data_IF_359776145650
#
_entry.id   IF_359776145650
#
_cell.length_a   1.000
_cell.length_b   1.000
_cell.length_c   1.000
_cell.angle_alpha   90.00
_cell.angle_beta   90.00
_cell.angle_gamma   90.00
#
_symmetry.space_group_name_H-M   'P 1'
#
loop_
_entity.id
_entity.type
_entity.pdbx_description
1 polymer ?
#
# COMPACT_ATOMS: atom_id res chain seq x y z
N UNK A 1 -3.32 38.69 3.97
CA UNK A 1 -3.50 37.37 3.45
C UNK A 1 -2.98 36.36 3.98
N UNK A 2 -4.16 35.33 4.78
CA UNK A 2 -3.47 34.23 5.45
C UNK A 2 -2.45 33.35 5.32
N UNK A 3 -0.92 33.38 5.65
CA UNK A 3 -0.45 32.15 5.13
C UNK A 3 -0.91 31.13 5.64
N UNK A 4 -1.37 30.04 4.44
CA UNK A 4 -1.65 29.11 4.34
C UNK A 4 -0.45 27.96 5.08
N UNK A 5 -0.75 27.23 6.01
CA UNK A 5 0.09 26.85 6.81
C UNK A 5 0.39 24.94 5.97
N UNK A 6 1.83 24.72 5.53
CA UNK A 6 2.13 23.32 4.72
C UNK A 6 1.66 22.24 5.89
N UNK A 7 0.57 21.21 5.89
CA UNK A 7 0.50 20.25 6.69
C UNK A 7 1.06 19.62 6.32
N UNK A 8 2.88 19.43 7.15
CA UNK A 8 3.82 18.35 7.23
C UNK A 8 3.31 17.48 8.23
N UNK A 9 3.08 15.94 7.55
CA UNK A 9 2.54 15.51 8.54
C UNK A 9 4.26 14.34 8.67
N UNK A 10 4.94 14.05 9.28
CA UNK A 10 6.04 12.89 9.34
C UNK A 10 5.34 11.70 9.25
N UNK A 11 5.60 10.89 8.25
CA UNK A 11 5.24 9.20 8.79
C UNK A 11 6.25 8.92 9.67
N UNK A 12 6.47 7.93 10.60
CA UNK A 12 7.10 7.41 11.37
C UNK A 12 7.17 6.25 11.15
N UNK A 13 6.19 5.79 10.33
CA UNK A 13 6.18 4.26 9.54
C UNK A 13 6.88 4.36 8.38
N UNK A 14 7.68 2.89 7.88
CA UNK A 14 7.87 3.16 6.34
C UNK A 14 6.72 2.72 5.36
N UNK A 15 6.26 3.26 4.56
CA UNK A 15 5.19 2.96 3.45
C UNK A 15 4.72 1.83 3.38
N UNK A 16 5.93 0.91 2.84
CA UNK A 16 6.04 -0.81 3.11
C UNK A 16 5.29 -1.27 4.30
N UNK A 17 5.68 -0.90 5.49
CA UNK A 17 5.31 -1.16 6.67
C UNK A 17 3.59 -1.25 6.75
N UNK A 18 2.90 0.23 6.07
CA UNK A 18 1.88 0.06 6.32
C UNK A 18 1.14 -0.46 5.23
N UNK A 19 1.58 -0.62 4.02
CA UNK A 19 0.96 -1.46 2.97
C UNK A 19 1.13 -3.17 2.99
N UNK A 20 1.91 -3.51 3.96
CA UNK A 20 1.27 -4.63 4.78
C UNK A 20 0.14 -5.20 5.55
N UNK A 21 0.74 -4.10 6.42
CA UNK A 21 -1.05 -3.86 7.40
C UNK A 21 -2.21 -3.42 6.50
N UNK A 22 -2.21 -3.20 5.37
CA UNK A 22 -3.49 -2.59 4.36
C UNK A 22 -3.70 -4.30 4.23
N UNK A 23 -2.68 -4.87 3.58
CA UNK A 23 -2.89 -5.93 2.70
C UNK A 23 -3.44 -7.51 3.75
N UNK A 24 -2.65 -7.16 4.75
CA UNK A 24 -3.19 -7.91 5.82
C UNK A 24 -4.41 -7.37 6.02
N UNK A 25 -5.30 -6.39 6.38
CA UNK A 25 -6.56 -5.74 6.77
C UNK A 25 -7.54 -6.20 5.84
N UNK A 26 -6.86 -6.13 4.62
CA UNK A 26 -7.95 -6.49 3.59
C UNK A 26 -7.98 -7.96 3.40
N UNK A 27 -7.28 -9.15 3.37
CA UNK A 27 -7.61 -10.37 3.62
C UNK A 27 -8.51 -10.86 4.78
N UNK A 28 -8.37 -10.04 5.98
CA UNK A 28 -8.81 -10.53 7.22
C UNK A 28 -10.42 -10.23 6.83
N UNK A 29 -10.71 -8.60 6.63
CA UNK A 29 -11.97 -8.87 6.10
C UNK A 29 -12.35 -9.88 5.21
N UNK A 30 -11.87 -10.19 3.99
CA UNK A 30 -12.49 -10.51 2.58
C UNK A 30 -12.39 -11.94 3.40
N UNK A 31 -12.31 -12.60 4.09
CA UNK A 31 -11.91 -13.83 4.86
C UNK A 31 -13.51 -13.94 5.88
N UNK A 32 -13.94 -12.61 6.04
CA UNK A 32 -14.92 -12.34 7.14
C UNK A 32 -16.35 -12.19 6.30
N UNK A 33 -16.13 -12.29 4.99
CA UNK A 33 -17.63 -12.27 4.20
C UNK A 33 -17.66 -12.86 2.99
N UNK A 34 -18.65 -13.02 2.97
CA UNK A 34 -19.53 -14.31 1.82
C UNK A 34 -18.74 -14.00 0.65
N UNK A 35 -18.82 -15.02 0.07
CA UNK A 35 -17.72 -15.37 -1.39
C UNK A 35 -19.10 -14.39 -2.28
N UNK A 36 -18.33 -13.73 -3.11
CA UNK A 36 -18.98 -12.50 -3.95
C UNK A 36 -18.21 -11.27 -4.25
N UNK A 37 -18.59 -10.40 -4.57
CA UNK A 37 -17.78 -9.30 -5.55
C UNK A 37 -17.59 -8.05 -4.32
N UNK A 38 -18.02 -8.20 -2.99
CA UNK A 38 -17.53 -7.68 -2.12
C UNK A 38 -16.49 -7.89 -1.35
N UNK A 39 -15.94 -9.51 -1.27
CA UNK A 39 -14.69 -9.84 -1.11
C UNK A 39 -13.95 -10.23 -2.33
N UNK A 40 -13.86 -10.09 -3.36
CA UNK A 40 -13.23 -9.85 -4.74
C UNK A 40 -12.73 -8.13 -4.78
N UNK A 41 -13.41 -7.77 -4.12
CA UNK A 41 -13.36 -6.18 -4.14
C UNK A 41 -12.12 -5.98 -2.99
N UNK A 42 -11.90 -6.57 -1.87
CA UNK A 42 -10.96 -6.88 -0.99
C UNK A 42 -10.16 -7.64 -1.19
N UNK A 43 -9.82 -8.95 -1.83
CA UNK A 43 -9.20 -9.63 -2.46
C UNK A 43 -8.11 -8.80 -2.91
N UNK A 44 -8.97 -7.98 -4.42
CA UNK A 44 -8.09 -6.87 -4.98
C UNK A 44 -7.14 -5.82 -4.44
N UNK A 45 -7.97 -5.33 -3.61
CA UNK A 45 -7.39 -4.27 -2.85
C UNK A 45 -5.78 -4.70 -1.67
N UNK A 46 -5.97 -5.82 -1.71
CA UNK A 46 -4.64 -6.62 -0.81
C UNK A 46 -3.81 -6.83 -1.96
N UNK A 47 -4.08 -7.23 -2.88
CA UNK A 47 -3.01 -7.59 -3.90
C UNK A 47 -2.73 -6.07 -4.54
N UNK A 48 -3.05 -5.27 -4.35
CA UNK A 48 -2.67 -3.81 -4.94
C UNK A 48 -1.66 -3.11 -3.98
N UNK A 49 -1.78 -3.33 -2.59
CA UNK A 49 -1.46 -3.19 -1.86
C UNK A 49 0.36 -4.20 -1.84
N UNK A 50 0.25 -5.29 -2.35
CA UNK A 50 1.56 -6.02 -2.19
C UNK A 50 2.20 -5.47 -3.54
N UNK A 51 1.60 -5.10 -4.33
CA UNK A 51 2.14 -4.55 -5.51
C UNK A 51 2.60 -3.65 -5.41
N UNK A 52 2.18 -2.58 -4.35
CA UNK A 52 2.74 -1.10 -4.61
C UNK A 52 3.61 -1.01 -3.32
N UNK A 53 4.22 -2.19 -2.50
CA UNK A 53 5.29 -2.46 -1.78
C UNK A 53 6.54 -3.03 -2.87
N UNK A 54 6.13 -4.23 -4.00
CA UNK A 54 7.06 -4.30 -4.77
C UNK A 54 7.47 -3.17 -5.61
N UNK A 55 6.64 -1.98 -6.25
CA UNK A 55 7.08 -1.21 -6.76
C UNK A 55 7.73 -0.04 -5.80
N UNK A 56 7.24 0.10 -4.75
CA UNK A 56 8.03 0.89 -3.66
C UNK A 56 9.92 0.52 -3.23
N UNK A 57 9.69 -0.96 -3.36
CA UNK A 57 11.12 -1.82 -3.42
C UNK A 57 11.68 -1.12 -4.45
N UNK A 58 11.00 -1.32 -5.47
CA UNK A 58 11.96 -1.01 -6.96
C UNK A 58 12.48 0.31 -6.66
N UNK A 59 12.02 1.24 -6.75
CA UNK A 59 11.91 3.00 -6.46
C UNK A 59 13.00 2.82 -5.57
N UNK A 60 13.06 2.70 -4.53
CA UNK A 60 13.89 2.83 -3.21
C UNK A 60 15.39 2.10 -3.23
N UNK A 61 15.41 1.04 -3.91
CA UNK A 61 17.03 0.23 -4.52
C UNK A 61 17.54 1.34 -4.85
N UNK A 62 18.84 1.22 -4.31
CA UNK A 62 19.85 2.17 -4.97
C UNK A 62 20.53 1.55 -6.27
N UNK A 63 21.01 1.72 -7.47
CA UNK A 63 21.74 1.03 -8.86
C UNK A 63 20.54 -0.25 -8.76
N UNK A 64 19.19 -0.29 -9.48
CA UNK A 64 18.37 -1.07 -10.20
C UNK A 64 18.90 -0.69 -11.89
N UNK A 65 19.93 -1.46 -12.35
CA UNK A 65 20.15 -1.52 -13.70
C UNK A 65 19.19 -1.88 -14.32
N UNK A 66 18.39 -1.21 -15.21
CA UNK A 66 17.50 -1.37 -16.28
C UNK A 66 18.17 -2.68 -17.22
N UNK A 67 17.20 -3.09 -17.53
CA UNK A 67 18.32 -3.86 -18.88
C UNK A 67 18.16 -3.25 -19.76
N UNK A 68 19.15 -2.97 -21.00
CA UNK A 68 19.45 -1.69 -22.04
C UNK A 68 18.78 -2.70 -23.16
#
# INVERSE_FOLDING_TARGET
MEKKRRNRVRQTTSLSFMLSQLAQSARARAAAVSPGLDRESLLRKAHEADRAMEMEHLVTTPGIDLPR
#
